data_IF_935955990913
#
_entry.id   IF_935955990913
#
_cell.length_a   1.000
_cell.length_b   1.000
_cell.length_c   1.000
_cell.angle_alpha   90.00
_cell.angle_beta   90.00
_cell.angle_gamma   90.00
#
_symmetry.space_group_name_H-M   'P 1'
#
loop_
_entity.id
_entity.type
_entity.pdbx_description
1 polymer ?
#
# COMPACT_ATOMS: atom_id res chain seq x y z
N UNK A 1 -3.26 -2.66 5.00
CA UNK A 1 -2.35 -1.48 5.16
C UNK A 1 -1.51 -1.27 3.88
N UNK A 2 -1.88 0.24 3.39
CA UNK A 2 -1.24 0.39 2.35
C UNK A 2 -0.21 0.90 2.39
N UNK A 3 0.61 0.96 1.58
CA UNK A 3 2.11 1.46 0.90
C UNK A 3 1.74 3.02 1.35
N UNK A 4 2.77 3.60 0.95
CA UNK A 4 3.13 5.22 0.17
C UNK A 4 2.36 5.64 -0.87
N UNK A 5 1.62 6.60 -1.15
CA UNK A 5 0.82 6.81 -2.51
C UNK A 5 0.95 8.07 -2.71
N UNK A 6 0.64 8.67 -3.77
CA UNK A 6 1.29 10.18 -3.99
C UNK A 6 -0.24 10.87 -3.54
N UNK A 7 -0.57 11.20 -2.87
CA UNK A 7 -2.18 11.71 -2.01
C UNK A 7 -1.38 13.83 -1.77
N UNK A 8 -2.39 14.44 -1.61
CA UNK A 8 -2.13 15.95 -1.08
C UNK A 8 -1.86 15.96 0.53
N UNK A 9 -2.48 15.13 0.92
CA UNK A 9 -2.00 14.67 2.63
C UNK A 9 -0.96 14.46 2.91
N UNK A 10 -0.06 13.08 2.01
CA UNK A 10 0.93 12.98 2.08
C UNK A 10 2.59 13.62 2.03
N UNK A 11 1.95 14.44 0.35
CA UNK A 11 2.93 15.59 0.39
C UNK A 11 3.34 16.73 1.57
N UNK A 12 2.09 16.77 2.39
CA UNK A 12 2.39 17.73 2.98
C UNK A 12 3.33 17.21 4.49
N UNK A 13 3.56 16.08 4.19
CA UNK A 13 4.24 15.27 5.54
C UNK A 13 6.04 15.65 5.01
N UNK A 14 6.61 16.09 6.01
CA UNK A 14 8.30 16.52 5.31
C UNK A 14 9.20 14.98 4.87
N UNK A 15 9.76 14.93 4.21
CA UNK A 15 10.62 12.76 4.19
C UNK A 15 9.59 12.48 3.25
N UNK A 16 8.55 12.91 2.75
CA UNK A 16 7.92 11.89 1.87
C UNK A 16 8.58 11.28 0.37
N UNK A 17 8.97 11.91 -0.41
CA UNK A 17 9.42 11.89 -1.47
C UNK A 17 11.13 10.81 -1.23
N UNK A 18 11.60 10.94 -0.07
CA UNK A 18 13.08 10.08 0.62
C UNK A 18 12.09 8.24 0.51
N UNK A 19 10.74 8.76 1.27
CA UNK A 19 10.49 7.50 1.78
C UNK A 19 9.92 6.75 0.80
N UNK A 20 9.04 7.17 -0.57
CA UNK A 20 8.79 6.52 -1.32
C UNK A 20 10.34 6.42 -2.34
N UNK A 21 11.00 6.75 -2.69
CA UNK A 21 12.24 5.80 -3.48
C UNK A 21 12.84 4.92 -2.57
N UNK A 22 12.63 4.84 -0.86
CA UNK A 22 13.07 3.80 -0.29
C UNK A 22 12.19 2.45 -0.26
N UNK A 23 11.34 2.94 -0.59
CA UNK A 23 9.84 2.29 -1.32
C UNK A 23 9.91 1.22 -2.34
N UNK A 24 10.46 2.29 -3.20
CA UNK A 24 10.33 1.65 -4.81
C UNK A 24 11.56 1.19 -4.69
N UNK A 25 12.97 1.46 -4.54
CA UNK A 25 14.43 0.74 -3.99
C UNK A 25 14.12 -0.83 -3.12
N UNK A 26 13.55 -0.45 -2.23
CA UNK A 26 13.25 -2.38 -1.54
C UNK A 26 12.16 -2.88 -1.61
N UNK A 27 10.95 -2.41 -1.92
CA UNK A 27 9.67 -3.29 -1.90
C UNK A 27 10.16 -4.41 -3.67
N UNK A 28 9.55 -5.76 -3.30
CA UNK A 28 9.23 -6.74 -4.02
C UNK A 28 8.67 -6.24 -5.28
N UNK A 29 7.83 -5.61 -5.30
CA UNK A 29 7.48 -4.94 -6.87
C UNK A 29 8.41 -4.00 -7.48
N UNK A 30 9.04 -3.62 -6.77
CA UNK A 30 9.88 -2.30 -7.13
C UNK A 30 9.32 -1.15 -7.35
N UNK A 31 8.40 -0.76 -7.00
CA UNK A 31 7.28 0.69 -7.39
C UNK A 31 7.08 0.78 -5.76
N UNK A 32 6.46 2.35 -6.31
CA UNK A 32 5.08 2.41 -5.15
C UNK A 32 3.72 1.72 -5.95
N UNK A 33 3.03 1.97 -4.95
CA UNK A 33 1.68 1.64 -5.39
C UNK A 33 0.69 2.79 -5.72
N UNK A 34 -0.63 2.22 -6.50
CA UNK A 34 -1.35 3.34 -7.03
C UNK A 34 -2.39 3.42 -5.68
N UNK A 35 -2.91 3.96 -5.92
CA UNK A 35 -4.93 4.83 -5.02
C UNK A 35 -5.53 3.66 -5.62
N UNK A 36 -5.97 3.74 -6.98
CA UNK A 36 -6.74 2.46 -7.40
C UNK A 36 -6.27 0.85 -6.86
N UNK A 37 -5.20 0.84 -6.85
CA UNK A 37 -5.18 -0.56 -6.65
C UNK A 37 -5.27 -0.68 -4.87
N UNK A 38 -5.19 -0.07 -3.95
CA UNK A 38 -5.71 0.41 -2.93
C UNK A 38 -7.48 -0.19 -2.94
N UNK A 39 -8.08 0.96 -3.79
CA UNK A 39 -9.57 0.64 -3.94
C UNK A 39 -9.81 -0.82 -4.44
N UNK A 40 -9.19 -1.56 -5.17
CA UNK A 40 -9.44 -2.73 -5.92
C UNK A 40 -9.40 -3.73 -5.06
N UNK A 41 -8.27 -3.53 -3.78
CA UNK A 41 -8.48 -4.53 -2.33
C UNK A 41 -9.94 -3.92 -1.76
N UNK A 42 -10.00 -2.91 -1.34
CA UNK A 42 -10.98 -2.45 -0.44
C UNK A 42 -12.35 -3.06 -0.94
N UNK A 43 -12.69 -2.87 -2.59
CA UNK A 43 -13.62 -3.82 -3.05
C UNK A 43 -13.90 -5.17 -3.13
N UNK A 44 -12.64 -5.75 -2.93
CA UNK A 44 -12.52 -7.19 -2.36
C UNK A 44 -12.67 -7.61 -1.13
N UNK A 45 -12.35 -6.97 -0.26
CA UNK A 45 -12.77 -6.76 1.18
C UNK A 45 -14.23 -6.55 1.72
N UNK A 46 -14.88 -6.04 0.89
CA UNK A 46 -16.16 -5.23 1.29
C UNK A 46 -17.53 -6.12 0.19
N UNK A 47 -16.63 -7.15 -0.90
CA UNK A 47 -17.75 -7.64 -1.47
C UNK A 47 -17.90 -9.48 -1.29
N UNK A 48 -18.63 -9.93 -1.45
CA UNK A 48 -19.24 -11.59 -1.36
C UNK A 48 -17.14 -12.37 -1.29
N UNK A 49 -16.80 -11.68 -2.72
CA UNK A 49 -15.62 -12.91 -2.59
C UNK A 49 -14.89 -12.83 -1.51
N UNK A 50 -14.88 -11.66 -0.56
CA UNK A 50 -14.12 -12.38 1.11
C UNK A 50 -14.98 -12.23 2.12
N UNK A 51 -16.14 -13.17 1.16
CA UNK A 51 -17.50 -13.89 2.83
C UNK A 51 -16.74 -14.37 4.01
N UNK A 52 -15.48 -14.93 3.26
CA UNK A 52 -15.20 -15.48 4.84
C UNK A 52 -13.53 -15.08 5.67
N UNK A 53 -13.16 -14.01 4.73
CA UNK A 53 -11.84 -13.15 5.59
C UNK A 53 -12.87 -12.14 6.48
N UNK A 54 -11.70 -12.17 7.69
CA UNK A 54 -12.18 -11.17 8.83
C UNK A 54 -11.22 -11.17 9.36
N UNK A 55 -11.31 -10.20 10.63
CA UNK A 55 -9.85 -10.29 11.40
C UNK A 55 -8.38 -9.83 10.64
N UNK A 56 -8.66 -9.26 9.65
CA UNK A 56 -7.17 -10.04 8.78
C UNK A 56 -6.62 -8.10 8.22
N UNK A 57 -5.05 -8.11 8.51
CA UNK A 57 -4.92 -6.41 7.85
C UNK A 57 -3.79 -7.17 6.45
N UNK A 58 -5.12 -6.81 5.65
CA UNK A 58 -4.49 -7.08 3.97
C UNK A 58 -3.26 -5.87 3.24
N UNK A 59 -2.47 -6.16 3.40
CA UNK A 59 -1.15 -5.26 2.63
C UNK A 59 -1.39 -5.00 1.27
N UNK A 60 -1.43 -3.69 1.17
CA UNK A 60 -1.32 -3.45 -0.27
C UNK A 60 -0.22 -2.52 0.02
N UNK A 61 1.01 -3.17 -0.45
CA UNK A 61 2.34 -2.06 -0.37
C UNK A 61 3.10 -2.11 -1.22
N UNK A 62 2.98 -3.22 -2.39
CA UNK A 62 3.79 -3.74 -2.92
C UNK A 62 4.58 -4.93 -2.82
N UNK A 63 4.58 -5.40 -1.23
CA UNK A 63 5.39 -6.57 -0.41
C UNK A 63 5.74 -5.82 0.46
N UNK A 64 6.25 -4.28 0.77
CA UNK A 64 7.25 -3.26 1.18
C UNK A 64 7.62 -3.87 3.04
N UNK A 65 6.29 -4.17 3.25
CA UNK A 65 5.94 -5.10 5.04
C UNK A 65 7.04 -6.13 5.19
N UNK A 66 6.70 -6.59 3.97
CA UNK A 66 7.40 -8.16 4.11
C UNK A 66 9.44 -8.22 4.00
N UNK A 67 9.51 -7.33 3.80
CA UNK A 67 11.22 -7.09 3.64
C UNK A 67 12.02 -5.94 4.01
N UNK A 68 11.32 -5.03 4.77
CA UNK A 68 11.60 -3.74 5.44
C UNK A 68 11.70 -4.29 6.87
N UNK A 69 13.10 -3.68 7.07
CA UNK A 69 13.56 -4.16 9.08
C UNK A 69 13.45 -2.91 9.48
#
# INVERSE_FOLDING_TARGET
>A
SAGPCRTLSAMAVGGVDTMMEKVEASAPLRRNIETDEVGKAAVYLLSDLSSAVTGETHHVDAGYHSVAI
#
